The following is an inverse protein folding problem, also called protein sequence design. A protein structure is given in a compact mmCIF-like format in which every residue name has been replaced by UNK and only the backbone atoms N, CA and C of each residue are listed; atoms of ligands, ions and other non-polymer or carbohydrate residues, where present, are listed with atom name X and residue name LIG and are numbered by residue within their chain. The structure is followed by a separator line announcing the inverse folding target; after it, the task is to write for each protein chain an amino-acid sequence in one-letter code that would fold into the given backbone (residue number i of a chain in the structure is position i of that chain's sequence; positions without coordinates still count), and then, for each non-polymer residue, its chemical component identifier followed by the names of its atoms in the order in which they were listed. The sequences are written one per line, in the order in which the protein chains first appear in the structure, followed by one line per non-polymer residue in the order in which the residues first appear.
data_IF_982580113432
#
_entry.id   IF_982580113432
#
_cell.length_a   1.000
_cell.length_b   1.000
_cell.length_c   1.000
_cell.angle_alpha   90.00
_cell.angle_beta   90.00
_cell.angle_gamma   90.00
#
_symmetry.space_group_name_H-M   'P 1'
#
loop_
_entity.id
_entity.type
_entity.pdbx_description
1 polymer ?
#
# COMPACT_ATOMS: atom_id res chain seq x y z
N UNK A 1 20.93 14.58 -2.71
CA UNK A 1 21.20 13.49 -2.07
C UNK A 1 20.31 12.83 -2.60
N UNK A 2 21.04 11.00 -2.98
CA UNK A 2 19.63 10.46 -3.45
C UNK A 2 18.98 9.88 -3.02
N UNK A 3 17.48 9.68 -3.46
CA UNK A 3 15.93 10.02 -2.64
C UNK A 3 15.61 8.14 -2.68
N UNK A 4 15.52 7.97 -1.41
CA UNK A 4 15.15 6.31 -0.77
C UNK A 4 13.74 5.91 -1.67
N UNK A 5 14.05 4.67 -2.45
CA UNK A 5 12.47 4.43 -2.94
C UNK A 5 12.70 3.04 -3.34
N UNK A 6 11.73 2.06 -3.01
CA UNK A 6 12.16 0.65 -3.48
C UNK A 6 12.16 0.06 -4.73
N UNK A 7 12.21 1.19 -6.04
CA UNK A 7 12.39 0.54 -7.16
C UNK A 7 13.91 0.86 -7.52
N UNK A 8 14.86 1.31 -6.21
CA UNK A 8 15.75 1.38 -6.30
C UNK A 8 16.44 2.18 -7.66
N UNK A 9 15.25 3.33 -8.39
CA UNK A 9 15.42 4.94 -9.16
C UNK A 9 16.27 5.32 -8.57
N UNK A 10 17.88 5.62 -9.22
CA UNK A 10 18.62 6.59 -8.88
C UNK A 10 18.06 8.15 -9.30
N UNK A 11 17.15 8.89 -8.45
CA UNK A 11 16.77 9.96 -8.30
C UNK A 11 17.13 11.12 -7.09
N UNK A 12 17.53 12.21 -7.67
CA UNK A 12 18.14 12.93 -6.26
C UNK A 12 17.30 13.97 -6.13
N UNK A 13 17.65 14.59 -5.02
CA UNK A 13 16.95 16.32 -4.28
C UNK A 13 18.34 16.90 -4.02
N UNK A 14 17.90 18.59 -4.05
CA UNK A 14 19.12 19.06 -3.83
C UNK A 14 18.72 19.39 -2.21
N UNK A 15 17.89 19.46 -1.43
CA UNK A 15 17.63 19.50 -0.56
C UNK A 15 16.45 18.22 0.39
N UNK A 16 17.32 17.80 0.89
CA UNK A 16 16.51 16.45 2.09
C UNK A 16 16.87 17.04 3.29
N UNK A 17 15.83 16.84 3.86
CA UNK A 17 15.64 16.67 5.40
C UNK A 17 15.31 15.57 6.31
N UNK A 18 15.56 14.79 7.04
CA UNK A 18 15.34 14.13 7.77
C UNK A 18 14.71 14.16 8.85
N UNK A 19 13.20 13.88 9.20
CA UNK A 19 12.50 14.87 10.37
C UNK A 19 12.13 13.46 11.15
N UNK A 20 12.75 13.64 12.33
CA UNK A 20 12.95 12.74 13.51
C UNK A 20 11.84 13.23 14.60
N UNK A 21 11.52 14.46 14.63
CA UNK A 21 10.49 14.90 15.73
C UNK A 21 9.19 15.96 14.96
N UNK A 22 8.47 15.92 15.62
CA UNK A 22 7.59 17.16 14.98
C UNK A 22 7.87 18.40 15.12
N UNK A 23 8.93 18.83 16.10
CA UNK A 23 9.01 20.25 16.38
C UNK A 23 10.01 20.58 14.77
N UNK A 24 10.82 19.50 14.92
CA UNK A 24 12.17 19.49 13.34
C UNK A 24 10.86 19.37 11.93
N UNK A 25 9.84 19.13 12.49
CA UNK A 25 8.67 19.22 11.27
C UNK A 25 8.13 20.38 11.11
N UNK A 26 7.68 20.87 12.19
CA UNK A 26 7.23 22.41 11.85
C UNK A 26 8.68 23.49 11.48
N UNK A 27 9.68 23.11 11.95
CA UNK A 27 10.88 24.49 11.63
C UNK A 27 10.92 24.23 10.10
N UNK A 28 10.96 22.89 9.61
CA UNK A 28 11.39 22.52 8.34
C UNK A 28 10.30 23.13 7.49
N UNK A 29 8.65 23.25 7.71
CA UNK A 29 7.79 23.72 7.56
C UNK A 29 7.77 25.35 6.93
N UNK A 30 8.38 25.60 8.26
CA UNK A 30 8.50 27.33 7.95
C UNK A 30 9.37 27.56 7.25
N UNK A 31 10.64 27.01 6.88
CA UNK A 31 11.73 27.05 6.17
C UNK A 31 11.26 26.87 4.67
N UNK A 32 10.40 25.89 4.30
CA UNK A 32 10.43 25.39 3.46
C UNK A 32 8.88 24.91 2.78
N UNK A 33 8.64 26.11 1.77
CA UNK A 33 7.73 25.77 1.20
C UNK A 33 7.37 24.55 0.41
N UNK A 34 5.86 24.15 0.29
CA UNK A 34 5.70 23.38 -0.98
C UNK A 34 6.17 22.01 -1.11
N UNK A 35 6.98 21.37 -0.24
CA UNK A 35 7.46 20.63 0.40
C UNK A 35 7.25 19.02 -0.08
N UNK A 36 8.25 17.81 -0.95
CA UNK A 36 7.89 16.94 -1.39
C UNK A 36 7.68 16.07 0.07
N UNK A 37 7.21 15.65 0.63
CA UNK A 37 6.57 14.52 1.42
C UNK A 37 7.58 13.07 1.15
N UNK A 38 7.93 12.66 1.87
CA UNK A 38 8.56 11.24 1.48
C UNK A 38 8.29 10.45 3.31
N UNK A 39 7.51 9.06 3.07
CA UNK A 39 7.67 8.38 3.65
C UNK A 39 8.61 6.83 3.39
N UNK A 40 7.85 5.83 3.43
CA UNK A 40 8.69 4.46 3.08
C UNK A 40 9.35 4.31 1.87
N UNK A 41 8.94 5.61 0.63
CA UNK A 41 8.99 5.07 -0.62
C UNK A 41 8.69 4.08 -1.62
N UNK A 42 7.41 3.36 -0.69
CA UNK A 42 7.29 1.70 -1.27
C UNK A 42 6.26 2.23 -2.51
N UNK A 43 5.48 3.78 -2.27
CA UNK A 43 4.03 3.26 -2.81
C UNK A 43 4.23 4.35 -4.27
N UNK A 44 5.87 4.80 -4.92
CA UNK A 44 6.31 6.00 -5.80
C UNK A 44 7.15 5.47 -7.14
N UNK A 45 7.01 6.18 -8.06
CA UNK A 45 7.72 6.16 -8.99
C UNK A 45 8.31 7.36 -9.02
N UNK A 46 9.59 7.60 -8.97
CA UNK A 46 10.43 8.43 -9.66
C UNK A 46 10.98 8.91 -11.17
N UNK A 47 10.43 9.85 -11.94
CA UNK A 47 10.99 9.81 -13.31
C UNK A 47 11.51 11.23 -13.92
N UNK A 48 12.30 11.69 -12.47
CA UNK A 48 12.93 12.52 -12.96
C UNK A 48 13.71 13.02 -11.19
N UNK A 49 14.59 13.57 -10.91
CA UNK A 49 14.71 14.26 -9.83
C UNK A 49 13.73 15.44 -9.04
N UNK A 50 14.00 15.31 -7.63
CA UNK A 50 13.01 16.40 -7.02
C UNK A 50 13.54 17.55 -6.70
N UNK A 51 12.74 18.46 -7.52
CA UNK A 51 13.39 20.06 -7.05
C UNK A 51 12.63 20.78 -5.82
N UNK A 52 11.80 20.18 -5.54
CA UNK A 52 11.54 20.38 -4.22
C UNK A 52 11.93 20.43 -2.71
N UNK A 53 12.08 21.06 -1.99
CA UNK A 53 12.60 20.33 -0.61
C UNK A 53 12.01 18.67 -0.02
N UNK A 54 13.31 17.56 -0.08
CA UNK A 54 12.31 16.61 0.39
C UNK A 54 12.10 16.65 1.81
N UNK A 55 11.22 16.62 2.66
CA UNK A 55 11.10 15.85 3.65
C UNK A 55 10.81 14.48 4.15
N UNK A 56 11.49 14.04 4.75
CA UNK A 56 11.58 12.51 5.26
C UNK A 56 11.47 12.22 6.38
N UNK A 57 10.00 11.72 6.38
CA UNK A 57 9.41 11.57 8.03
C UNK A 57 10.00 10.26 8.31
N UNK A 58 10.55 10.20 9.30
CA UNK A 58 11.35 8.92 10.04
C UNK A 58 10.85 9.11 11.54
N UNK A 59 9.86 9.96 11.93
CA UNK A 59 9.54 9.99 13.33
C UNK A 59 9.06 8.39 14.12
N UNK A 60 9.43 8.40 15.15
CA UNK A 60 9.65 6.81 15.58
C UNK A 60 9.17 6.91 17.28
N UNK A 61 8.09 5.50 17.41
CA UNK A 61 7.93 5.35 19.10
C UNK A 61 6.36 4.12 18.61
N UNK A 62 6.67 3.76 19.59
CA UNK A 62 5.34 3.10 19.21
C UNK A 62 4.82 3.25 21.44
N UNK A 63 3.66 3.64 21.39
CA UNK A 63 2.57 3.47 22.72
C UNK A 63 1.40 3.07 23.24
N UNK A 64 0.92 2.66 23.88
CA UNK A 64 -0.22 2.11 24.08
C UNK A 64 -0.95 3.35 24.87
N UNK A 65 -1.70 4.02 24.48
CA UNK A 65 -2.83 5.22 24.57
C UNK A 65 -4.13 4.62 25.21
N UNK A 66 -4.32 3.45 25.26
CA UNK A 66 -5.23 2.79 26.01
C UNK A 66 -5.99 1.03 26.05
N UNK A 67 -6.10 0.83 26.94
CA UNK A 67 -6.27 -0.06 26.98
C UNK A 67 -7.58 -0.61 27.89
N UNK A 68 -8.61 -1.91 27.33
CA UNK A 68 -9.39 -2.38 28.14
C UNK A 68 -9.49 -4.15 28.33
N UNK A 69 -9.96 -4.90 29.06
CA UNK A 69 -10.03 -6.34 28.79
C UNK A 69 -9.76 -6.74 27.72
N UNK A 70 -10.73 -6.79 26.45
CA UNK A 70 -10.58 -6.98 25.28
C UNK A 70 -10.14 -6.63 23.90
N UNK A 71 -9.89 -4.87 24.23
CA UNK A 71 -9.23 -3.95 23.36
C UNK A 71 -7.63 -3.57 23.74
N UNK A 72 -7.02 -3.21 22.90
CA UNK A 72 -5.63 -2.21 23.46
C UNK A 72 -5.94 -1.12 21.33
N UNK A 73 -5.51 0.15 22.97
CA UNK A 73 -5.09 1.62 21.65
C UNK A 73 -3.71 1.73 21.79
N UNK A 74 -3.08 1.55 20.17
CA UNK A 74 -1.75 1.17 20.21
C UNK A 74 -1.49 2.50 19.15
N UNK A 75 -1.08 3.69 19.71
CA UNK A 75 -0.08 5.24 18.61
C UNK A 75 1.18 4.66 18.05
N UNK A 76 1.44 4.76 16.97
CA UNK A 76 2.87 4.07 16.08
C UNK A 76 2.89 5.57 15.20
N UNK A 77 4.15 6.26 15.86
CA UNK A 77 4.93 7.44 15.05
C UNK A 77 4.86 7.14 13.41
N UNK A 78 4.64 7.96 12.54
CA UNK A 78 4.38 7.79 11.59
C UNK A 78 5.62 7.44 10.67
N UNK A 79 7.14 7.42 11.09
CA UNK A 79 8.21 6.86 10.57
C UNK A 79 8.56 5.16 10.78
N UNK A 80 7.47 4.40 11.50
CA UNK A 80 7.76 3.33 12.14
C UNK A 80 7.30 2.13 10.47
N UNK A 81 8.25 1.23 10.08
CA UNK A 81 8.24 -0.02 9.76
C UNK A 81 7.04 -0.27 9.59
N UNK A 82 6.05 -0.41 8.63
CA UNK A 82 4.70 -0.76 8.90
C UNK A 82 4.65 -2.63 9.32
N UNK A 83 5.68 -3.12 8.38
CA UNK A 83 5.80 -5.03 8.72
C UNK A 83 6.11 -5.14 9.99
N UNK A 84 7.27 -4.19 10.57
CA UNK A 84 8.22 -4.53 12.29
C UNK A 84 6.91 -3.97 12.89
N UNK A 85 6.15 -3.08 12.63
CA UNK A 85 5.00 -2.58 13.50
C UNK A 85 3.53 -3.37 14.00
N UNK A 86 3.67 -4.82 12.44
CA UNK A 86 2.47 -5.50 12.61
C UNK A 86 3.26 -6.96 13.11
N UNK A 87 4.70 -6.78 13.04
CA UNK A 87 5.10 -8.35 14.12
C UNK A 87 5.19 -7.54 15.18
N UNK A 88 5.41 -6.41 16.04
CA UNK A 88 5.31 -6.25 17.17
C UNK A 88 4.32 -6.25 17.44
N UNK A 89 3.29 -6.05 17.43
CA UNK A 89 1.72 -6.02 17.75
C UNK A 89 0.90 -7.57 17.98
N UNK A 90 1.55 -8.59 17.13
CA UNK A 90 1.23 -9.87 17.13
C UNK A 90 1.87 -10.47 17.94
N UNK A 91 3.45 -9.64 18.05
CA UNK A 91 4.28 -10.65 19.49
C UNK A 91 3.76 -10.27 20.93
N UNK A 92 3.11 -8.81 20.97
CA UNK A 92 2.53 -9.22 22.00
C UNK A 92 0.59 -9.76 22.34
N UNK A 93 0.57 -10.63 21.54
CA UNK A 93 -0.50 -11.17 21.35
C UNK A 93 -1.59 -10.58 20.95
N UNK A 94 -1.85 -9.82 20.16
CA UNK A 94 -2.69 -8.61 19.96
C UNK A 94 -3.25 -8.95 18.02
N UNK A 95 -4.44 -8.89 17.79
CA UNK A 95 -4.79 -9.49 16.47
C UNK A 95 -5.50 -8.11 15.74
N UNK A 96 -5.66 -8.39 14.61
CA UNK A 96 -6.53 -7.02 13.67
C UNK A 96 -5.28 -6.97 12.51
N UNK A 97 -3.99 -6.88 12.40
CA UNK A 97 -3.11 -6.42 11.55
C UNK A 97 -2.58 -7.82 10.92
N UNK A 98 -2.83 -9.00 11.66
CA UNK A 98 -1.98 -9.93 10.44
C UNK A 98 -2.23 -10.26 8.95
N UNK A 99 -3.69 -9.82 8.69
CA UNK A 99 -3.97 -9.82 7.44
C UNK A 99 -2.77 -8.70 6.50
N UNK A 100 -2.49 -7.75 7.07
CA UNK A 100 -1.63 -7.29 6.32
C UNK A 100 -0.28 -6.79 6.70
N UNK A 101 0.16 -8.31 7.09
CA UNK A 101 1.80 -8.65 7.15
C UNK A 101 2.19 -8.23 5.56
N UNK A 102 3.95 -8.17 5.61
CA UNK A 102 4.33 -8.25 4.84
C UNK A 102 4.43 -6.76 3.61
N UNK A 103 3.22 -5.70 3.86
CA UNK A 103 3.48 -4.53 3.32
C UNK A 103 4.27 -3.90 3.39
N UNK A 104 5.16 -3.27 2.40
CA UNK A 104 6.67 -2.45 3.03
C UNK A 104 5.83 -0.86 2.83
N UNK A 105 6.34 0.08 3.43
CA UNK A 105 6.33 1.23 4.00
C UNK A 105 6.31 1.41 4.94
N UNK A 106 5.90 2.70 5.32
CA UNK A 106 5.98 3.35 6.83
C UNK A 106 4.84 3.59 7.29
N UNK A 107 4.28 3.63 8.67
CA UNK A 107 2.96 3.28 9.45
C UNK A 107 1.75 5.11 9.39
N UNK A 108 2.42 5.81 8.93
CA UNK A 108 2.08 7.36 8.25
C UNK A 108 1.72 7.35 6.93
N UNK A 109 1.99 6.28 6.30
CA UNK A 109 1.38 6.17 4.76
C UNK A 109 -0.05 5.50 4.97
N UNK A 110 -0.13 4.89 5.72
CA UNK A 110 -1.35 3.39 5.45
C UNK A 110 -2.53 4.58 5.46
N UNK A 111 -2.85 5.51 5.95
CA UNK A 111 -4.11 5.67 6.09
C UNK A 111 -4.26 6.56 4.34
N UNK A 112 -3.27 7.31 4.00
CA UNK A 112 -3.45 7.45 2.84
C UNK A 112 -4.30 6.81 1.43
N UNK A 113 -3.92 5.95 1.58
CA UNK A 113 -4.36 5.21 0.53
C UNK A 113 -5.45 3.97 1.55
N UNK A 114 -5.62 3.68 2.44
CA UNK A 114 -5.98 2.83 2.81
C UNK A 114 -5.60 1.13 2.57
N UNK A 115 -4.37 1.21 2.55
CA UNK A 115 -3.56 0.12 2.43
C UNK A 115 -5.19 -1.06 3.01
N UNK A 116 -4.53 -2.58 2.08
CA UNK A 116 -5.72 -3.39 2.68
C UNK A 116 -4.83 -4.71 1.90
N UNK A 117 -5.43 -6.03 2.36
CA UNK A 117 -4.85 -7.15 1.57
C UNK A 117 -5.77 -8.41 2.54
N UNK A 118 -6.01 -9.01 0.86
CA UNK A 118 -6.85 -10.29 2.06
C UNK A 118 -7.99 -9.93 2.67
N UNK A 119 -8.78 -8.93 2.26
CA UNK A 119 -10.28 -8.61 2.99
C UNK A 119 -9.96 -8.02 3.60
N UNK A 120 -8.75 -7.26 4.48
CA UNK A 120 -8.85 -6.37 5.46
C UNK A 120 -7.95 -4.79 5.07
N UNK A 121 -8.48 -3.89 5.37
CA UNK A 121 -7.83 -2.64 5.47
C UNK A 121 -7.53 -1.48 6.34
N UNK A 122 -6.94 -0.70 6.45
CA UNK A 122 -6.70 0.19 7.51
C UNK A 122 -7.90 0.80 7.82
N UNK A 123 -9.29 0.74 7.19
CA UNK A 123 -10.29 1.71 7.76
C UNK A 123 -11.26 0.34 9.06
N UNK A 124 -10.86 -0.78 8.61
CA UNK A 124 -10.86 -1.95 10.12
C UNK A 124 -10.77 -1.66 11.27
N UNK A 125 -9.20 -1.46 11.05
CA UNK A 125 -8.65 -1.38 12.46
C UNK A 125 -8.00 0.34 12.82
N UNK A 126 -7.87 0.61 12.06
CA UNK A 126 -7.68 2.57 12.89
C UNK A 126 -8.80 3.48 13.80
N UNK A 127 -8.15 3.59 14.77
CA UNK A 127 -8.86 4.30 15.38
C UNK A 127 -9.22 5.82 14.94
N UNK A 128 -7.46 6.73 15.00
CA UNK A 128 -7.39 7.72 14.69
C UNK A 128 -6.35 8.00 13.81
N UNK A 129 -5.58 9.50 12.94
CA UNK A 129 -4.51 9.65 12.72
C UNK A 129 -4.55 11.26 13.29
N UNK A 130 -3.26 11.45 13.82
CA UNK A 130 -2.02 12.67 13.98
C UNK A 130 -1.84 12.99 12.32
N UNK A 131 -2.05 14.21 12.52
CA UNK A 131 -1.47 15.06 11.07
C UNK A 131 -0.95 16.90 11.41
N UNK A 132 -0.24 16.90 10.85
CA UNK A 132 0.14 18.85 10.92
C UNK A 132 -0.21 18.95 9.59
N UNK A 133 -1.03 20.25 9.25
CA UNK A 133 -1.35 21.31 8.52
C UNK A 133 -0.06 21.67 7.76
N UNK A 134 -0.16 21.79 7.02
CA UNK A 134 1.32 22.12 5.86
C UNK A 134 1.58 23.45 6.01
N UNK A 135 0.06 24.63 6.10
CA UNK A 135 0.47 26.03 5.90
C UNK A 135 0.05 26.65 7.18
N UNK A 136 -1.07 26.13 7.79
CA UNK A 136 -1.17 26.97 9.50
C UNK A 136 -0.03 26.07 10.65
N UNK A 137 0.41 25.10 10.09
CA UNK A 137 1.33 24.33 11.11
C UNK A 137 0.50 23.80 12.86
N UNK A 138 -0.63 23.73 12.53
CA UNK A 138 -1.54 23.12 13.27
C UNK A 138 -1.86 21.91 13.52
N UNK A 139 -1.86 21.29 14.60
CA UNK A 139 -1.48 19.27 14.63
C UNK A 139 -3.26 19.23 14.67
N UNK A 140 -4.02 18.51 14.25
CA UNK A 140 -5.10 18.40 13.86
C UNK A 140 -5.44 16.69 13.84
N UNK A 141 -6.01 15.61 15.11
CA UNK A 141 -6.62 14.51 14.98
C UNK A 141 -7.40 14.43 13.85
N UNK A 142 -7.94 13.31 13.07
CA UNK A 142 -8.71 12.58 12.10
C UNK A 142 -9.49 11.40 12.66
N UNK A 143 -10.12 11.23 13.15
CA UNK A 143 -11.16 10.34 13.34
C UNK A 143 -11.19 9.48 12.11
N UNK A 144 -11.20 7.93 12.23
CA UNK A 144 -11.64 6.93 11.18
C UNK A 144 -12.85 7.69 10.06
N UNK A 145 -13.92 7.91 10.49
CA UNK A 145 -15.07 8.42 10.07
C UNK A 145 -14.40 9.47 9.12
N UNK A 146 -14.02 10.92 9.46
CA UNK A 146 -13.83 12.02 9.00
C UNK A 146 -12.39 11.80 7.96
N UNK A 147 -11.69 10.40 7.81
CA UNK A 147 -10.76 9.89 6.96
C UNK A 147 -11.83 9.54 5.37
N UNK A 148 -12.73 9.37 5.48
CA UNK A 148 -13.54 9.18 3.98
C UNK A 148 -12.78 7.80 3.66
N UNK A 149 -12.74 6.94 4.07
CA UNK A 149 -11.83 5.56 3.34
C UNK A 149 -12.69 4.78 2.54
N UNK A 150 -12.04 4.95 1.01
CA UNK A 150 -12.77 3.73 0.04
C UNK A 150 -11.76 2.85 -0.43
N UNK A 151 -11.94 2.51 -1.78
CA UNK A 151 -11.34 1.04 -1.91
C UNK A 151 -9.82 2.07 -2.93
N UNK A 152 -8.56 1.95 -2.48
CA UNK A 152 -7.44 2.86 -2.22
C UNK A 152 -7.68 4.32 -2.07
N UNK A 153 -8.53 4.83 -1.23
CA UNK A 153 -8.80 6.27 -1.10
C UNK A 153 -9.06 6.80 0.12
N UNK A 154 -8.72 8.01 0.70
CA UNK A 154 -9.19 8.50 1.36
C UNK A 154 -9.10 10.20 1.07
N UNK A 155 -9.27 10.93 2.41
CA UNK A 155 -9.59 12.30 2.56
C UNK A 155 -8.21 12.68 2.12
N UNK A 156 -6.94 12.03 2.52
CA UNK A 156 -5.47 12.22 1.95
C UNK A 156 -5.12 12.45 0.75
N UNK A 157 -5.59 11.52 -0.52
CA UNK A 157 -5.67 12.09 -1.70
C UNK A 157 -6.83 12.21 -2.43
N UNK A 158 -8.05 12.90 -1.79
CA UNK A 158 -8.92 13.96 -2.31
C UNK A 158 -9.11 15.48 -1.87
N UNK A 159 -10.18 15.62 -1.06
CA UNK A 159 -10.33 17.47 -0.56
C UNK A 159 -8.44 17.69 0.45
N UNK A 160 -8.15 16.77 1.12
CA UNK A 160 -6.86 17.19 1.47
C UNK A 160 -5.64 16.98 0.94
N UNK A 161 -5.95 16.76 -0.12
CA UNK A 161 -4.41 15.97 -0.95
C UNK A 161 -3.62 17.06 -0.39
N UNK A 162 -2.17 16.88 0.17
CA UNK A 162 -1.27 17.99 0.54
C UNK A 162 -1.29 18.89 0.89
N UNK A 163 -2.55 19.14 1.85
CA UNK A 163 -2.73 19.80 3.11
C UNK A 163 -2.10 19.50 4.43
N UNK A 164 -2.03 18.14 4.35
CA UNK A 164 -1.43 17.80 5.71
C UNK A 164 -0.29 16.13 5.53
N UNK A 165 0.56 15.95 6.15
CA UNK A 165 1.05 15.23 6.88
C UNK A 165 1.35 14.57 8.08
N UNK A 166 1.03 13.52 8.11
CA UNK A 166 0.16 12.77 8.94
C UNK A 166 1.58 12.05 10.27
N UNK A 167 1.78 12.33 11.36
CA UNK A 167 3.11 12.34 12.57
C UNK A 167 2.31 10.96 12.83
N UNK A 168 1.34 10.45 13.47
CA UNK A 168 1.33 9.43 13.80
C UNK A 168 -0.27 8.95 13.62
N UNK A 169 -0.66 7.14 13.99
CA UNK A 169 -1.41 6.57 13.76
C UNK A 169 -1.88 5.76 14.80
N UNK A 170 -2.97 5.87 15.66
CA UNK A 170 -3.67 4.83 16.42
C UNK A 170 -4.68 3.91 15.97
N UNK A 171 -4.21 2.20 16.23
CA UNK A 171 -4.96 1.60 15.92
C UNK A 171 -5.78 1.04 17.21
N UNK A 172 -6.81 0.20 16.70
CA UNK A 172 -7.68 -0.29 17.83
C UNK A 172 -7.44 -1.89 17.55
N UNK A 173 -7.18 -2.66 18.30
CA UNK A 173 -6.61 -4.22 18.35
C UNK A 173 -7.12 -5.00 19.37
N UNK A 174 -7.52 -6.31 19.14
CA UNK A 174 -8.09 -7.35 19.89
C UNK A 174 -7.15 -7.49 20.82
N UNK A 175 -7.15 -8.19 22.38
CA UNK A 175 -6.24 -8.79 23.05
C UNK A 175 -6.36 -10.22 23.14
N UNK A 176 -7.90 -10.42 22.59
CA UNK A 176 -8.38 -11.94 22.96
C UNK A 176 -10.03 -12.06 21.74
N UNK A 177 -10.20 -13.35 21.95
CA UNK A 177 -11.54 -13.38 20.75
C UNK A 177 -11.54 -12.89 19.33
N UNK A 178 -10.27 -12.89 18.65
CA UNK A 178 -9.62 -12.59 17.72
C UNK A 178 -10.56 -13.08 16.36
N UNK A 179 -11.21 -12.00 15.59
CA UNK A 179 -11.83 -12.47 14.30
C UNK A 179 -10.53 -12.39 12.91
N UNK A 180 -10.38 -13.43 12.93
CA UNK A 180 -9.14 -13.68 12.06
C UNK A 180 -10.36 -14.03 10.55
N UNK A 181 -9.66 -13.23 9.44
CA UNK A 181 -10.20 -13.34 7.96
C UNK A 181 -9.06 -14.39 7.07
N UNK A 182 -9.84 -15.62 7.05
CA UNK A 182 -9.07 -16.39 6.34
C UNK A 182 -9.97 -16.92 4.99
N UNK A 183 -10.95 -16.33 4.40
CA UNK A 183 -12.12 -17.04 3.54
C UNK A 183 -11.12 -16.72 2.12
N UNK A 184 -9.76 -16.45 1.78
CA UNK A 184 -9.37 -16.28 0.45
C UNK A 184 -8.60 -17.46 0.35
N UNK A 185 -8.97 -18.47 -0.39
CA UNK A 185 -8.64 -19.97 -0.77
C UNK A 185 -7.36 -20.23 -0.97
N UNK A 186 -5.99 -18.87 -0.97
CA UNK A 186 -4.70 -19.42 -0.72
C UNK A 186 -4.61 -19.42 0.29
N UNK A 187 -5.21 -18.50 1.51
CA UNK A 187 -5.04 -19.10 2.99
C UNK A 187 -5.72 -19.92 3.61
N UNK A 188 -6.72 -20.40 2.45
CA UNK A 188 -7.41 -21.38 3.65
C UNK A 188 -6.60 -22.82 3.33
N UNK A 189 -6.32 -23.04 1.76
CA UNK A 189 -5.25 -24.25 1.15
C UNK A 189 -3.91 -24.31 2.14
N UNK A 190 -3.10 -23.11 2.14
CA UNK A 190 -1.91 -23.26 3.42
C UNK A 190 -2.12 -23.53 4.79
N UNK A 191 -3.28 -22.69 5.38
CA UNK A 191 -3.80 -23.53 6.79
C UNK A 191 -4.05 -24.85 6.85
N UNK A 192 -5.07 -25.31 6.03
CA UNK A 192 -5.11 -27.16 5.53
C UNK A 192 -3.69 -27.92 5.38
N UNK A 193 -2.73 -27.15 4.84
CA UNK A 193 -1.10 -28.02 4.46
C UNK A 193 -0.73 -28.11 5.68
N UNK A 194 -0.76 -27.24 6.34
CA UNK A 194 0.23 -26.86 7.87
C UNK A 194 -0.73 -27.67 8.84
N UNK A 195 -2.06 -28.20 8.91
CA UNK A 195 -2.71 -28.48 9.89
C UNK A 195 -3.33 -27.18 10.60
N UNK A 196 -3.41 -26.36 10.49
CA UNK A 196 -4.05 -25.02 11.42
C UNK A 196 -5.43 -24.85 11.52
N UNK A 197 -6.62 -25.69 12.52
CA UNK A 197 -7.73 -25.48 11.88
C UNK A 197 -8.06 -24.64 12.58
N UNK A 198 -7.73 -23.54 13.74
CA UNK A 198 -7.71 -22.82 14.57
C UNK A 198 -6.43 -21.72 14.88
N UNK A 199 -6.36 -21.04 13.41
CA UNK A 199 -4.62 -20.50 13.64
C UNK A 199 -4.95 -19.22 14.89
N UNK A 200 -4.02 -18.99 15.32
CA UNK A 200 -3.69 -17.61 15.96
C UNK A 200 -3.32 -16.49 15.60
N UNK A 201 -3.54 -14.87 15.55
CA UNK A 201 -3.27 -14.32 14.68
C UNK A 201 -1.43 -14.19 13.87
N UNK A 202 -0.76 -14.50 15.11
CA UNK A 202 0.87 -14.70 14.43
C UNK A 202 1.31 -16.14 13.49
N UNK A 203 0.11 -16.84 13.86
CA UNK A 203 0.40 -18.02 12.78
C UNK A 203 -0.56 -17.91 11.57
N UNK A 204 -1.58 -17.04 11.26
CA UNK A 204 -2.04 -16.64 9.95
C UNK A 204 -1.68 -16.04 9.41
N UNK A 205 -0.66 -14.55 10.17
CA UNK A 205 0.23 -14.00 9.62
C UNK A 205 1.28 -14.61 9.10
N UNK A 206 2.13 -15.34 9.67
CA UNK A 206 3.36 -16.67 9.19
C UNK A 206 2.52 -17.29 7.60
N UNK A 207 1.71 -17.84 7.58
CA UNK A 207 0.63 -17.87 6.45
C UNK A 207 0.89 -16.87 5.37
N UNK A 208 0.02 -15.26 5.77
CA UNK A 208 0.37 -14.82 4.42
C UNK A 208 1.80 -14.29 4.49
N UNK A 209 2.35 -14.21 5.10
CA UNK A 209 3.91 -13.60 5.05
C UNK A 209 4.37 -14.87 3.85
N UNK A 210 4.19 -16.21 4.17
CA UNK A 210 4.58 -16.94 3.44
C UNK A 210 4.37 -17.37 1.56
N UNK A 211 2.40 -16.92 1.79
CA UNK A 211 1.80 -16.70 0.23
C UNK A 211 2.08 -15.18 -0.30
N UNK A 212 2.57 -14.45 0.66
CA UNK A 212 3.18 -13.16 -0.41
C UNK A 212 4.69 -13.75 -0.80
N UNK A 213 5.78 -14.21 -0.14
CA UNK A 213 7.09 -14.03 -1.03
C UNK A 213 6.96 -15.22 -2.28
N UNK A 214 6.16 -15.89 -2.09
CA UNK A 214 6.02 -16.97 -3.13
C UNK A 214 5.55 -15.98 -4.17
N UNK A 215 5.03 -15.07 -4.19
CA UNK A 215 4.19 -14.45 -5.02
C UNK A 215 4.85 -13.12 -6.13
N UNK A 216 5.42 -12.21 -4.79
CA UNK A 216 5.64 -11.23 -4.57
C UNK A 216 7.01 -11.19 -4.76
N UNK A 217 7.88 -9.85 -5.32
CA UNK A 217 9.18 -9.55 -5.40
C UNK A 217 9.78 -8.98 -3.88
N UNK A 218 10.65 -9.19 -3.27
CA UNK A 218 11.49 -8.72 -2.78
C UNK A 218 12.14 -7.18 -3.07
N UNK A 219 11.77 -6.15 -2.91
CA UNK A 219 12.39 -4.86 -3.39
C UNK A 219 13.63 -4.63 -2.77
N UNK A 220 14.13 -5.35 -1.68
CA UNK A 220 15.38 -5.83 -1.53
C UNK A 220 16.28 -6.02 -2.81
N UNK A 221 15.61 -6.74 -3.49
CA UNK A 221 17.00 -8.04 -4.50
C UNK A 221 16.49 -7.16 -5.58
N UNK A 222 14.68 -7.01 -5.78
CA UNK A 222 14.54 -6.90 -6.83
C UNK A 222 13.23 -5.56 -7.14
N UNK A 223 13.90 -4.25 -7.67
CA UNK A 223 13.34 -2.94 -7.09
C UNK A 223 11.83 -3.52 -8.00
N UNK A 224 11.32 -2.87 -7.16
CA UNK A 224 9.34 -2.25 -7.38
C UNK A 224 8.92 -1.77 -6.21
N UNK A 225 7.66 -1.67 -6.60
CA UNK A 225 6.51 -0.73 -5.47
C UNK A 225 5.47 -1.61 -5.32
N UNK A 226 5.22 -2.97 -5.13
CA UNK A 226 3.94 -3.47 -5.19
C UNK A 226 2.84 -4.01 -6.38
N UNK A 227 1.49 -3.37 -5.84
CA UNK A 227 0.91 -3.45 -7.02
C UNK A 227 0.79 -2.50 -7.69
N UNK A 228 0.74 -2.13 -9.08
CA UNK A 228 1.28 -0.86 -9.92
C UNK A 228 0.20 -0.41 -10.34
N UNK A 229 -1.18 -1.33 -10.90
CA UNK A 229 -2.39 -1.00 -11.01
C UNK A 229 -3.35 -1.44 -9.79
N UNK A 230 -4.35 -0.31 -9.89
CA UNK A 230 -5.68 -0.57 -9.08
C UNK A 230 -6.30 -1.56 -10.11
N UNK A 231 -6.93 -2.63 -9.14
CA UNK A 231 -8.01 -3.15 -9.95
C UNK A 231 -9.34 -2.54 -10.39
N UNK A 232 -9.51 -2.81 -11.53
CA UNK A 232 -10.43 -1.95 -12.31
C UNK A 232 -11.75 -2.31 -11.52
N UNK A 233 -12.75 -1.27 -11.35
CA UNK A 233 -14.17 -1.73 -10.95
C UNK A 233 -15.33 -0.94 -12.79
N UNK A 234 -15.78 -2.35 -12.95
CA UNK A 234 -16.37 -2.44 -14.33
C UNK A 234 -18.22 -2.16 -13.73
N UNK A 235 -19.21 -1.98 -14.75
CA UNK A 235 -20.41 -2.36 -14.82
C UNK A 235 -20.64 -4.07 -15.22
N UNK A 236 -21.60 -4.44 -14.01
CA UNK A 236 -21.98 -5.71 -13.99
C UNK A 236 -22.36 -6.21 -15.86
N UNK A 237 -22.62 -5.40 -16.37
CA UNK A 237 -23.21 -5.44 -18.18
C UNK A 237 -21.84 -5.31 -18.56
N UNK A 238 -21.01 -4.80 -18.49
CA UNK A 238 -19.57 -5.01 -19.31
C UNK A 238 -18.83 -6.23 -19.09
N UNK A 239 -18.92 -6.63 -17.60
CA UNK A 239 -18.19 -8.01 -17.31
C UNK A 239 -18.98 -9.07 -17.92
N UNK A 240 -20.44 -9.04 -17.70
CA UNK A 240 -21.10 -10.39 -18.78
C UNK A 240 -20.86 -10.57 -20.01
N UNK A 241 -20.61 -9.56 -20.93
CA UNK A 241 -19.99 -9.02 -21.89
C UNK A 241 -19.00 -10.06 -22.22
N UNK A 242 -17.51 -9.35 -21.28
CA UNK A 242 -16.25 -9.91 -21.46
C UNK A 242 -16.43 -11.56 -20.75
N UNK A 243 -17.18 -12.26 -19.73
CA UNK A 243 -17.18 -13.54 -19.32
C UNK A 243 -17.40 -14.69 -21.03
N UNK A 244 -18.62 -13.98 -21.81
CA UNK A 244 -18.80 -14.42 -23.14
C UNK A 244 -17.31 -15.06 -23.68
N UNK A 245 -16.44 -14.14 -23.61
CA UNK A 245 -15.40 -14.14 -24.43
C UNK A 245 -14.23 -14.67 -24.20
N UNK A 246 -14.00 -14.27 -22.42
CA UNK A 246 -13.43 -15.11 -21.07
C UNK A 246 -14.00 -15.86 -20.62
N UNK A 247 -14.68 -16.84 -20.55
CA UNK A 247 -15.43 -17.45 -19.69
C UNK A 247 -14.84 -17.54 -17.65
N UNK A 248 -13.38 -18.10 -17.53
CA UNK A 248 -12.74 -17.93 -17.00
C UNK A 248 -12.16 -16.58 -16.12
N UNK A 249 -12.66 -15.49 -16.62
CA UNK A 249 -12.88 -14.07 -16.21
C UNK A 249 -13.01 -14.15 -14.56
N UNK A 250 -12.16 -13.87 -13.33
CA UNK A 250 -12.70 -13.63 -12.02
C UNK A 250 -13.10 -12.20 -11.87
N UNK A 251 -13.87 -11.95 -10.85
CA UNK A 251 -14.37 -10.92 -10.35
C UNK A 251 -15.09 -11.03 -8.65
N UNK A 252 -15.06 -10.02 -8.25
CA UNK A 252 -15.74 -9.74 -6.88
C UNK A 252 -17.08 -8.81 -6.88
N UNK A 253 -17.82 -9.14 -6.40
CA UNK A 253 -18.82 -8.27 -6.48
C UNK A 253 -18.71 -7.13 -5.41
N UNK A 254 -19.21 -6.19 -5.95
CA UNK A 254 -18.97 -4.46 -4.77
C UNK A 254 -20.53 -4.32 -4.94
N UNK A 255 -21.50 -4.43 -5.74
CA UNK A 255 -22.92 -4.07 -5.28
C UNK A 255 -23.67 -4.65 -6.24
N UNK A 256 -24.66 -4.16 -7.15
CA UNK A 256 -26.20 -4.77 -7.41
C UNK A 256 -25.46 -4.59 -9.03
N UNK A 257 -24.78 -3.65 -9.48
CA UNK A 257 -24.76 -2.89 -10.61
C UNK A 257 -22.96 -3.21 -10.72
N UNK A 258 -21.86 -3.06 -10.13
CA UNK A 258 -20.59 -3.29 -10.42
C UNK A 258 -19.92 -4.71 -9.76
N UNK A 259 -19.04 -4.55 -10.63
CA UNK A 259 -18.06 -5.89 -10.02
C UNK A 259 -16.35 -5.54 -10.03
N UNK A 260 -15.45 -5.79 -9.20
CA UNK A 260 -13.98 -5.91 -9.04
C UNK A 260 -13.54 -6.47 -9.85
N UNK A 261 -12.51 -6.38 -11.08
CA UNK A 261 -11.75 -7.47 -11.78
C UNK A 261 -10.22 -7.18 -11.74
N UNK A 262 -9.80 -8.38 -11.51
CA UNK A 262 -8.52 -8.21 -11.13
C UNK A 262 -7.42 -8.01 -11.82
N UNK A 263 -6.82 -6.55 -12.09
CA UNK A 263 -5.85 -6.15 -13.23
C UNK A 263 -4.71 -7.55 -12.90
N UNK A 264 -4.37 -7.69 -12.08
CA UNK A 264 -3.17 -9.10 -12.54
C UNK A 264 -3.44 -10.39 -13.99
N UNK A 265 -5.01 -10.77 -13.32
CA UNK A 265 -5.62 -11.03 -14.47
C UNK A 265 -5.82 -10.92 -15.64
N UNK A 266 -6.22 -9.76 -16.17
CA UNK A 266 -6.35 -8.93 -17.36
C UNK A 266 -4.38 -8.98 -17.69
N UNK A 267 -3.67 -8.86 -17.44
CA UNK A 267 -2.36 -8.63 -17.55
C UNK A 267 -2.01 -9.49 -17.97
N UNK A 268 -2.18 -10.42 -17.33
CA UNK A 268 -1.77 -11.71 -17.71
C UNK A 268 -2.20 -12.35 -18.86
N UNK A 269 -3.59 -12.65 -19.03
CA UNK A 269 -4.35 -13.03 -19.85
C UNK A 269 -3.60 -12.05 -21.67
N UNK A 270 -3.53 -10.57 -21.00
CA UNK A 270 -3.06 -9.80 -22.16
C UNK A 270 -1.70 -10.42 -22.65
N UNK A 271 -1.12 -11.42 -22.23
CA UNK A 271 0.55 -12.08 -22.47
C UNK A 271 1.39 -11.22 -21.93
N UNK A 272 1.15 -10.85 -21.36
CA UNK A 272 2.26 -9.48 -20.27
C UNK A 272 3.24 -9.89 -19.24
N UNK A 273 2.55 -11.15 -18.48
CA UNK A 273 3.41 -11.35 -17.58
C UNK A 273 4.79 -11.79 -18.14
N UNK A 274 5.67 -11.27 -17.21
CA UNK A 274 7.23 -11.48 -17.30
C UNK A 274 7.57 -10.85 -19.19
N UNK A 275 6.80 -10.00 -19.08
CA UNK A 275 7.08 -9.01 -20.54
C UNK A 275 8.38 -7.82 -19.48
N UNK A 276 9.33 -7.96 -20.80
CA UNK A 276 10.68 -6.94 -20.28
C UNK A 276 11.34 -6.15 -21.47
N UNK A 277 11.40 -5.12 -21.29
CA UNK A 277 12.04 -4.20 -21.93
C UNK A 277 13.25 -3.57 -21.63
N UNK A 278 14.42 -3.85 -22.01
CA UNK A 278 16.08 -3.64 -21.21
C UNK A 278 15.55 -3.88 -19.65
N UNK A 279 15.57 -3.15 -18.65
CA UNK A 279 16.00 -3.73 -16.89
C UNK A 279 14.58 -2.94 -16.58
N UNK A 280 13.40 -2.60 -17.27
CA UNK A 280 11.95 -2.77 -17.01
C UNK A 280 11.14 -3.48 -17.46
N UNK A 281 10.46 -4.02 -16.57
CA UNK A 281 9.60 -5.33 -17.18
C UNK A 281 8.07 -5.55 -16.22
N UNK A 282 7.31 -6.39 -16.73
CA UNK A 282 6.14 -6.73 -15.60
C UNK A 282 7.07 -8.34 -14.71
N UNK A 283 6.45 -8.61 -14.03
CA UNK A 283 7.06 -9.61 -13.01
C UNK A 283 6.74 -10.65 -13.47
N UNK A 284 7.26 -11.78 -13.58
CA UNK A 284 7.06 -13.26 -14.29
C UNK A 284 6.27 -13.94 -13.29
N UNK A 285 5.87 -13.78 -12.01
CA UNK A 285 5.06 -14.46 -11.23
C UNK A 285 3.66 -13.65 -10.69
N UNK A 286 3.95 -12.44 -10.78
CA UNK A 286 2.86 -11.21 -10.56
C UNK A 286 2.73 -10.62 -11.33
N UNK A 287 1.84 -10.42 -12.46
CA UNK A 287 1.31 -9.59 -13.61
C UNK A 287 1.09 -8.09 -12.99
N UNK A 288 0.62 -8.11 -11.48
CA UNK A 288 0.19 -6.60 -11.41
C UNK A 288 1.35 -5.73 -10.97
N UNK A 289 2.55 -6.65 -10.70
CA UNK A 289 4.00 -5.85 -10.13
C UNK A 289 4.76 -5.31 -11.43
N UNK A 290 5.55 -3.87 -11.53
CA UNK A 290 6.01 -3.39 -12.33
C UNK A 290 8.07 -3.79 -11.36
N UNK A 291 8.71 -4.19 -12.30
CA UNK A 291 10.21 -4.59 -11.54
C UNK A 291 11.35 -3.68 -12.48
N UNK A 292 12.20 -3.13 -11.35
CA UNK A 292 13.44 -3.18 -12.35
C UNK A 292 14.33 -3.59 -11.84
N UNK A 293 14.94 -4.85 -12.98
CA UNK A 293 15.46 -6.03 -13.32
C UNK A 293 17.50 -5.24 -12.67
N UNK A 294 17.68 -4.04 -12.86
CA UNK A 294 19.14 -3.46 -12.56
C UNK A 294 19.08 -2.10 -12.82
N UNK A 295 19.25 -1.33 -13.58
CA UNK A 295 19.34 -0.04 -14.19
C UNK A 295 18.26 1.10 -14.78
N UNK A 296 16.69 0.53 -14.97
CA UNK A 296 16.15 0.84 -15.41
C UNK A 296 15.65 2.48 -14.75
N UNK A 297 15.67 3.24 -15.34
CA UNK A 297 15.17 4.79 -15.39
C UNK A 297 13.30 4.92 -14.98
N UNK A 298 12.99 5.40 -14.55
CA UNK A 298 11.59 6.07 -13.81
C UNK A 298 11.00 6.12 -15.37
N UNK A 299 11.46 6.49 -16.27
CA UNK A 299 11.10 6.68 -17.36
C UNK A 299 9.95 5.98 -18.15
N UNK A 300 11.54 4.60 -18.30
CA UNK A 300 11.01 3.40 -18.75
C UNK A 300 10.54 2.91 -17.94
N UNK A 301 10.16 2.53 -16.80
CA UNK A 301 9.70 1.59 -16.35
C UNK A 301 7.70 2.48 -16.14
N UNK A 302 8.11 2.98 -16.40
CA UNK A 302 6.46 4.38 -16.93
C UNK A 302 6.03 4.20 -18.27
N UNK A 303 6.97 4.16 -19.09
CA UNK A 303 6.96 3.42 -20.59
C UNK A 303 5.92 2.51 -20.63
N UNK A 304 6.81 1.34 -19.84
CA UNK A 304 6.75 -0.33 -19.59
C UNK A 304 5.10 -0.29 -19.31
N UNK A 305 4.66 0.52 -17.95
CA UNK A 305 2.95 0.97 -17.59
C UNK A 305 2.11 1.53 -18.54
N UNK A 306 2.44 2.26 -19.35
CA UNK A 306 1.56 3.02 -20.70
C UNK A 306 1.31 1.44 -21.47
N UNK A 307 2.72 0.58 -21.98
CA UNK A 307 1.84 -0.11 -22.64
C UNK A 307 1.23 -0.89 -22.25
N UNK A 308 1.48 -1.69 -20.87
CA UNK A 308 0.60 -2.70 -20.10
C UNK A 308 -1.02 -1.78 -20.51
N UNK A 309 -1.06 -0.45 -20.29
CA UNK A 309 -2.33 -0.11 -20.08
C UNK A 309 -3.03 0.14 -21.50
N UNK A 310 -2.42 0.23 -22.60
CA UNK A 310 -3.29 0.08 -23.91
C UNK A 310 -3.21 -1.14 -24.57
N UNK A 311 -1.99 -1.69 -23.90
CA UNK A 311 -2.65 -3.38 -24.33
C UNK A 311 -3.91 -4.05 -23.65
N UNK A 312 -3.99 -3.60 -22.37
CA UNK A 312 -5.25 -3.85 -21.80
C UNK A 312 -6.61 -3.42 -22.42
N UNK A 313 -6.25 -2.08 -22.24
CA UNK A 313 -7.62 -1.43 -23.04
C UNK A 313 -8.00 -1.83 -24.38
N UNK A 314 -6.71 -2.26 -25.29
CA UNK A 314 -6.93 -2.33 -26.73
C UNK A 314 -7.78 -4.39 -27.06
N UNK A 315 -7.32 -4.87 -25.81
CA UNK A 315 -7.60 -6.66 -25.51
C UNK A 315 -9.34 -6.40 -25.02
N UNK A 316 -9.08 -5.62 -24.16
CA UNK A 316 -10.68 -6.07 -23.13
C UNK A 316 -11.59 -4.64 -23.18
N UNK A 317 -11.40 -3.39 -23.22
CA UNK A 317 -11.97 -2.52 -23.53
C UNK A 317 -11.52 -1.88 -22.58
N UNK A 318 -10.87 -2.23 -21.36
CA UNK A 318 -10.78 -1.87 -19.70
C UNK A 318 -9.65 -1.06 -19.68
N UNK A 319 -9.54 0.48 -18.94
CA UNK A 319 -8.92 1.31 -18.93
C UNK A 319 -8.46 0.79 -17.23
N UNK A 320 -6.92 0.57 -17.23
CA UNK A 320 -6.01 0.33 -15.93
C UNK A 320 -6.13 1.60 -14.94
N UNK A 321 -6.54 1.86 -13.69
CA UNK A 321 -5.60 3.21 -13.02
C UNK A 321 -4.33 3.10 -12.37
N UNK A 322 -3.07 3.92 -12.47
CA UNK A 322 -2.28 3.81 -11.26
C UNK A 322 -2.67 3.24 -9.82
N UNK A 323 -2.46 2.77 -8.80
CA UNK A 323 -2.20 2.64 -7.58
C UNK A 323 -1.11 3.90 -7.16
N UNK A 324 0.11 3.54 -7.84
CA UNK A 324 1.14 4.28 -7.46
C UNK A 324 1.30 5.41 -7.78
N UNK A 325 1.71 6.37 -7.34
CA UNK A 325 2.14 7.99 -7.52
C UNK A 325 3.52 8.30 -8.00
N UNK A 326 3.16 8.92 -9.22
CA UNK A 326 4.57 8.94 -10.22
C UNK A 326 4.69 10.47 -9.70
N UNK A 327 6.43 10.98 -10.12
CA UNK A 327 7.06 12.22 -9.74
C UNK A 327 7.68 12.12 -10.88
#
# INVERSE_FOLDING_TARGET
MQIPNTFNINAKANIYLPIHSEEALVEALQQHKNPFVLGGGSNMLLTQDITQPVLHILLKGISIVKENNDNVWIKAQAGENWHQFVQYTLSQGYGGLENLSLIYGNVGTTPVQNIGAYGVEIKDVMESCEAINIHTLQKRNFTNAECSFGYRESIFKGKEKGNYIITAVTFKLTKRNHLLHTEYGAIQQLLAERGLSSPTPKQLSEVIISIRQSKLPNPDTLGNCGSFFKNPIISKTNYEELKIQYPDIPSYSIDETQVKVPAGWLIDRAGLKGYRKGDAGVHNLQALVLVNYGKATGKEILAVAHYVQATVLKQFGITLEFEVNIF
#
